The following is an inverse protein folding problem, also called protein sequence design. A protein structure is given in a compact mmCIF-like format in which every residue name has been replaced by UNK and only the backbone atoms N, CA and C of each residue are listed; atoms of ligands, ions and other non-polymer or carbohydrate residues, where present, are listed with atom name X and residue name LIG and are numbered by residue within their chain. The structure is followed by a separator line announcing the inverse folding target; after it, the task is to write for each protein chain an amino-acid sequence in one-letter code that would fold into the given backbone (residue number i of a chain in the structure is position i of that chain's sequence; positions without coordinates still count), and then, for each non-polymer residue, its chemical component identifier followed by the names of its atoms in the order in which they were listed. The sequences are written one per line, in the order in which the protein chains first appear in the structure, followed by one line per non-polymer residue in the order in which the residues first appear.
data_IF_249479456584
#
_entry.id   IF_249479456584
#
_cell.length_a   1.000
_cell.length_b   1.000
_cell.length_c   1.000
_cell.angle_alpha   90.00
_cell.angle_beta   90.00
_cell.angle_gamma   90.00
#
_symmetry.space_group_name_H-M   'P 1'
#
loop_
_entity.id
_entity.type
_entity.pdbx_description
1 polymer ?
#
# COMPACT_ATOMS: atom_id res chain seq x y z
N UNK A 1 -0.39 -27.50 -14.53
CA UNK A 1 0.59 -26.28 -14.27
C UNK A 1 0.18 -25.73 -13.00
N UNK A 2 0.79 -25.41 -11.80
CA UNK A 2 0.62 -24.94 -10.41
C UNK A 2 0.65 -23.71 -10.58
N UNK A 3 -0.72 -22.88 -10.20
CA UNK A 3 -1.17 -21.61 -9.77
C UNK A 3 -1.10 -21.55 -8.22
N UNK A 4 -0.47 -20.34 -8.26
CA UNK A 4 -0.42 -18.79 -6.83
C UNK A 4 -1.60 -17.89 -6.68
N UNK A 5 -2.54 -18.00 -5.46
CA UNK A 5 -3.16 -17.32 -5.56
C UNK A 5 -2.55 -15.76 -4.52
N UNK A 6 -2.55 -14.58 -5.23
CA UNK A 6 -1.98 -13.51 -4.54
C UNK A 6 -3.31 -12.42 -3.78
N UNK A 7 -3.56 -12.22 -2.39
CA UNK A 7 -4.37 -11.38 -2.03
C UNK A 7 -3.81 -10.47 -1.20
N UNK A 8 -4.30 -8.70 -1.70
CA UNK A 8 -3.33 -7.58 -0.59
C UNK A 8 -4.84 -6.94 -0.64
N UNK A 9 -4.26 -6.41 0.56
CA UNK A 9 -5.43 -4.85 1.34
C UNK A 9 -5.16 -4.00 0.98
N UNK A 10 -5.69 -2.80 0.21
CA UNK A 10 -6.15 -1.37 0.58
C UNK A 10 -6.81 -0.81 1.04
N UNK A 11 -6.31 0.40 2.26
CA UNK A 11 -7.37 1.26 3.06
C UNK A 11 -7.95 2.24 2.34
N UNK A 12 -9.19 2.27 2.39
CA UNK A 12 -10.17 3.31 1.87
C UNK A 12 -9.88 4.56 1.96
N UNK A 13 -9.31 4.77 3.29
CA UNK A 13 -8.76 6.10 3.33
C UNK A 13 -7.70 7.00 2.39
N UNK A 14 -6.90 6.02 2.47
CA UNK A 14 -5.75 5.95 1.50
C UNK A 14 -6.11 6.08 -0.47
N UNK A 15 -7.42 5.56 -0.37
CA UNK A 15 -7.67 5.58 -2.10
C UNK A 15 -8.43 6.87 -2.13
N UNK A 16 -9.74 7.02 -0.94
CA UNK A 16 -10.18 8.70 -1.05
C UNK A 16 -8.92 9.88 -1.10
N UNK A 17 -7.76 9.68 -0.44
CA UNK A 17 -7.35 10.89 -0.56
C UNK A 17 -6.34 10.89 -1.41
N UNK A 18 -6.31 10.26 -2.24
CA UNK A 18 -5.62 10.21 -3.51
C UNK A 18 -6.56 10.18 -4.67
N UNK A 19 -7.32 10.40 -4.47
CA UNK A 19 -8.83 10.35 -5.55
C UNK A 19 -8.88 8.79 -6.44
N UNK A 20 -8.34 7.63 -5.70
CA UNK A 20 -8.49 6.80 -7.09
C UNK A 20 -9.89 5.86 -6.43
N UNK A 21 -10.52 5.54 -7.93
CA UNK A 21 -11.17 4.62 -7.79
C UNK A 21 -10.85 3.04 -7.34
N UNK A 22 -11.82 2.24 -6.27
CA UNK A 22 -11.70 1.15 -5.93
C UNK A 22 -11.36 -0.10 -7.09
N UNK A 23 -12.38 0.25 -8.29
CA UNK A 23 -12.12 -0.46 -9.67
C UNK A 23 -11.17 0.06 -10.76
N UNK A 24 -10.74 0.77 -10.04
CA UNK A 24 -8.71 0.66 -10.70
C UNK A 24 -7.67 0.33 -10.17
N UNK A 25 -7.84 -0.11 -8.81
CA UNK A 25 -6.50 -1.19 -8.67
C UNK A 25 -6.77 -2.30 -9.19
N UNK A 26 -5.13 -2.67 -9.54
CA UNK A 26 -4.81 -3.70 -10.23
C UNK A 26 -3.41 -4.06 -9.45
N UNK A 27 -3.09 -5.51 -9.36
CA UNK A 27 -1.68 -6.45 -9.52
C UNK A 27 -0.69 -5.84 -10.45
N UNK A 28 0.27 -5.16 -10.47
CA UNK A 28 1.44 -6.09 -11.83
C UNK A 28 2.22 -7.02 -11.54
N UNK A 29 3.21 -7.49 -12.14
CA UNK A 29 3.65 -8.03 -12.25
C UNK A 29 4.90 -8.23 -13.51
N UNK A 30 6.10 -8.12 -12.87
CA UNK A 30 7.48 -7.71 -13.43
C UNK A 30 7.93 -9.24 -14.18
N UNK A 31 7.56 -9.21 -15.85
CA UNK A 31 8.14 -10.10 -16.52
C UNK A 31 8.76 -9.63 -18.13
N UNK A 32 9.83 -10.51 -17.84
CA UNK A 32 10.55 -10.17 -19.39
C UNK A 32 11.15 -8.50 -19.60
N UNK A 33 11.88 -8.01 -18.32
CA UNK A 33 11.99 -6.51 -18.54
C UNK A 33 11.24 -5.58 -18.36
N UNK A 34 9.73 -6.29 -18.62
CA UNK A 34 8.63 -5.08 -18.27
C UNK A 34 7.68 -5.19 -17.00
N UNK A 35 6.94 -4.20 -16.86
CA UNK A 35 5.54 -3.99 -15.79
C UNK A 35 4.22 -4.92 -16.86
N UNK A 36 3.97 -6.06 -16.57
CA UNK A 36 2.95 -6.04 -16.80
C UNK A 36 1.45 -6.38 -15.63
N UNK A 37 0.56 -5.69 -16.50
CA UNK A 37 -1.01 -6.21 -15.35
C UNK A 37 -1.18 -7.71 -15.32
N UNK A 38 -1.68 -8.12 -14.34
CA UNK A 38 -2.85 -9.61 -13.99
C UNK A 38 -3.46 -9.05 -13.93
N UNK A 39 -4.50 -10.18 -14.15
CA UNK A 39 -5.96 -10.01 -13.79
C UNK A 39 -5.94 -10.00 -12.07
N UNK A 40 -6.65 -8.98 -11.80
CA UNK A 40 -7.16 -8.61 -10.50
C UNK A 40 -8.56 -8.48 -10.15
N UNK A 41 -8.99 -8.80 -9.21
CA UNK A 41 -10.20 -9.09 -8.65
C UNK A 41 -10.68 -8.17 -7.28
N UNK A 42 -11.59 -7.35 -7.51
CA UNK A 42 -12.26 -7.12 -5.86
C UNK A 42 -12.58 -8.12 -5.45
N UNK A 43 -12.55 -8.99 -4.03
CA UNK A 43 -13.31 -9.89 -3.83
C UNK A 43 -13.77 -9.37 -2.51
N UNK A 44 -13.72 -8.49 -1.40
CA UNK A 44 -14.61 -8.00 -0.01
C UNK A 44 -13.97 -6.57 0.06
N UNK A 45 -15.52 -6.05 0.09
CA UNK A 45 -15.19 -4.22 0.00
C UNK A 45 -16.03 -4.56 1.84
N UNK A 46 -15.31 -3.74 2.20
CA UNK A 46 -15.27 -3.26 4.07
C UNK A 46 -15.53 -1.65 4.47
N UNK A 47 -15.92 -1.22 5.21
CA UNK A 47 -15.95 0.51 5.35
C UNK A 47 -14.40 0.90 5.58
N UNK A 48 -13.46 0.12 5.99
CA UNK A 48 -11.84 0.53 6.10
C UNK A 48 -11.19 0.40 4.76
N UNK A 49 -11.38 -0.63 4.23
CA UNK A 49 -10.66 -1.57 3.85
C UNK A 49 -11.27 -1.81 2.43
N UNK A 50 -10.78 -2.16 1.21
CA UNK A 50 -10.68 -3.56 0.37
C UNK A 50 -9.86 -4.50 -0.02
N UNK A 51 -10.34 -5.85 -0.45
CA UNK A 51 -9.41 -6.96 -0.65
C UNK A 51 -9.46 -7.36 -2.07
N UNK A 52 -8.42 -7.34 -2.85
CA UNK A 52 -7.84 -8.06 -3.68
C UNK A 52 -7.52 -9.17 -4.13
N UNK A 53 -7.61 -9.85 -5.22
CA UNK A 53 -7.10 -11.03 -5.64
C UNK A 53 -6.95 -11.66 -6.54
N UNK A 54 -5.43 -11.70 -7.21
CA UNK A 54 -5.13 -12.21 -8.18
C UNK A 54 -4.29 -13.68 -8.30
N UNK A 55 -4.04 -14.25 -9.93
CA UNK A 55 -4.25 -15.28 -9.52
C UNK A 55 -2.94 -15.62 -10.53
N UNK A 56 -1.30 -16.35 -10.15
CA UNK A 56 -0.19 -16.20 -10.94
C UNK A 56 0.30 -17.85 -11.27
N UNK A 57 1.03 -17.99 -12.67
CA UNK A 57 1.69 -19.54 -12.38
C UNK A 57 3.14 -19.38 -11.83
N UNK A 58 3.43 -18.21 -11.92
CA UNK A 58 5.10 -18.35 -11.42
C UNK A 58 5.59 -16.65 -10.70
N UNK A 59 5.98 -16.84 -9.51
CA UNK A 59 6.83 -15.40 -8.64
C UNK A 59 7.70 -14.35 -9.63
N UNK A 60 7.66 -13.36 -8.63
CA UNK A 60 8.13 -12.39 -9.44
C UNK A 60 7.97 -11.02 -8.74
N UNK A 61 8.78 -9.93 -8.89
CA UNK A 61 8.11 -8.71 -7.88
C UNK A 61 7.00 -8.42 -8.62
N UNK A 62 6.10 -8.15 -7.28
CA UNK A 62 4.79 -7.20 -7.87
C UNK A 62 4.48 -5.66 -7.49
N UNK A 63 3.91 -5.45 -8.00
CA UNK A 63 3.54 -3.77 -7.61
C UNK A 63 2.08 -3.67 -7.74
N UNK A 64 1.29 -3.31 -6.46
CA UNK A 64 0.44 -2.30 -6.42
C UNK A 64 0.15 -1.00 -6.94
N UNK A 65 -1.00 -0.94 -8.01
CA UNK A 65 -1.19 0.26 -9.64
C UNK A 65 -2.32 0.74 -9.34
N UNK A 66 -2.66 1.70 -9.42
CA UNK A 66 -3.97 1.80 -10.02
C UNK A 66 -4.06 2.45 -11.11
N UNK A 67 -4.80 1.87 -12.46
CA UNK A 67 -4.78 1.95 -14.01
C UNK A 67 -5.73 3.53 -13.99
N UNK A 68 -5.32 4.24 -15.13
CA UNK A 68 -5.83 5.51 -15.83
C UNK A 68 -7.38 5.17 -16.00
N UNK A 69 -7.88 3.83 -16.55
CA UNK A 69 -9.15 3.70 -16.58
C UNK A 69 -10.12 2.61 -15.48
N UNK A 70 -10.98 2.71 -15.21
CA UNK A 70 -11.49 2.04 -14.57
C UNK A 70 -12.24 0.90 -15.27
N UNK A 71 -11.40 -0.81 -14.74
CA UNK A 71 -11.35 -2.16 -14.80
C UNK A 71 -12.53 -2.55 -14.31
N UNK A 72 -13.71 -3.37 -15.08
CA UNK A 72 -14.84 -4.12 -14.24
C UNK A 72 -14.09 -5.31 -13.39
N UNK A 73 -14.03 -4.46 -12.58
CA UNK A 73 -13.60 -5.96 -10.99
C UNK A 73 -14.82 -7.20 -11.49
N UNK A 74 -14.47 -8.24 -11.61
CA UNK A 74 -15.11 -9.69 -11.27
C UNK A 74 -16.00 -9.50 -10.17
N UNK A 75 -16.37 -9.10 -9.61
CA UNK A 75 -17.18 -9.09 -8.00
C UNK A 75 -17.58 -10.56 -7.63
N UNK A 76 -16.66 -11.19 -6.91
CA UNK A 76 -17.53 -12.51 -6.83
C UNK A 76 -18.91 -12.46 -5.51
N UNK A 77 -19.74 -12.73 -5.90
CA UNK A 77 -21.25 -12.39 -4.94
C UNK A 77 -21.26 -13.27 -4.01
N UNK A 78 -20.95 -12.33 -2.94
CA UNK A 78 -20.96 -13.36 -1.16
C UNK A 78 -22.20 -13.01 -0.93
N UNK A 79 -22.62 -14.69 -1.20
CA UNK A 79 -24.08 -15.26 -0.50
C UNK A 79 -24.01 -14.90 1.22
N UNK A 80 -24.54 -13.99 1.28
CA UNK A 80 -24.93 -13.66 2.69
C UNK A 80 -25.46 -15.31 3.80
N UNK A 81 -24.57 -15.26 4.53
CA UNK A 81 -25.50 -17.12 5.42
C UNK A 81 -25.08 -16.63 6.93
N UNK A 82 -26.02 -15.93 7.67
CA UNK A 82 -26.31 -16.00 9.05
C UNK A 82 -25.28 -15.74 10.37
N UNK A 83 -26.04 -14.48 11.21
CA UNK A 83 -25.56 -14.40 12.27
C UNK A 83 -26.02 -15.33 13.58
N UNK A 84 -25.38 -15.64 14.20
CA UNK A 84 -25.81 -16.05 15.81
C UNK A 84 -24.92 -15.78 16.32
N UNK A 85 -24.93 -14.60 17.67
CA UNK A 85 -24.86 -14.29 18.65
C UNK A 85 -24.33 -15.91 19.15
N UNK A 86 -23.08 -16.07 19.61
CA UNK A 86 -22.40 -16.94 20.54
C UNK A 86 -21.46 -15.96 22.13
N UNK A 87 -22.26 -15.71 22.89
CA UNK A 87 -21.92 -15.16 24.04
C UNK A 87 -20.88 -15.32 24.79
N UNK A 88 -19.77 -14.81 24.90
CA UNK A 88 -18.51 -14.63 25.32
C UNK A 88 -18.29 -15.58 26.72
N UNK A 89 -17.32 -16.49 26.94
CA UNK A 89 -16.58 -16.75 28.74
C UNK A 89 -15.51 -15.79 28.52
N UNK A 90 -15.72 -15.41 29.89
CA UNK A 90 -14.55 -14.34 30.35
C UNK A 90 -13.81 -15.21 31.20
N UNK A 91 -12.53 -14.79 31.01
CA UNK A 91 -10.86 -15.16 32.00
C UNK A 91 -10.85 -16.62 32.27
N UNK A 92 -9.61 -16.75 32.86
CA UNK A 92 -8.23 -15.70 33.37
C UNK A 92 -7.27 -15.12 33.11
N UNK A 93 -7.01 -14.03 33.50
CA UNK A 93 -5.23 -13.28 33.42
C UNK A 93 -4.12 -14.23 33.67
N UNK A 94 -3.46 -13.97 33.01
CA UNK A 94 -1.76 -14.78 33.83
C UNK A 94 -1.02 -13.12 33.31
N UNK A 95 -0.98 -12.67 34.76
CA UNK A 95 -0.25 -11.40 34.88
C UNK A 95 1.43 -12.18 34.97
N UNK A 96 2.22 -11.68 34.46
CA UNK A 96 3.61 -11.48 34.66
C UNK A 96 4.16 -10.22 34.46
N UNK A 97 5.12 -9.69 35.04
CA UNK A 97 5.29 -8.18 34.89
C UNK A 97 6.61 -7.61 34.58
N UNK A 98 6.71 -6.71 34.54
CA UNK A 98 6.95 -5.70 33.84
C UNK A 98 8.61 -5.65 33.16
N UNK A 99 9.11 -5.41 32.40
CA UNK A 99 10.98 -5.23 32.04
C UNK A 99 10.54 -3.50 31.46
N UNK A 100 11.05 -3.11 32.38
CA UNK A 100 11.65 -1.74 32.13
C UNK A 100 12.01 -1.33 31.35
N UNK A 101 11.52 0.60 31.24
CA UNK A 101 11.85 1.64 30.71
C UNK A 101 13.42 1.35 30.16
N UNK A 102 13.76 1.52 29.02
CA UNK A 102 14.96 2.01 28.62
C UNK A 102 14.89 3.74 27.79
N UNK A 103 14.84 4.26 29.01
CA UNK A 103 15.38 5.84 28.64
C UNK A 103 16.84 6.25 28.90
N UNK A 104 17.34 6.78 27.22
CA UNK A 104 18.19 7.95 27.23
C UNK A 104 19.29 6.94 26.80
N UNK A 105 20.30 7.29 25.68
CA UNK A 105 21.19 8.44 25.69
C UNK A 105 20.74 9.03 23.85
N UNK A 106 21.05 9.97 24.09
CA UNK A 106 21.34 10.98 22.53
C UNK A 106 22.45 10.69 22.30
N UNK A 107 23.03 9.98 21.64
CA UNK A 107 24.72 9.77 20.83
C UNK A 107 24.92 11.06 19.88
N UNK A 108 25.20 12.52 20.16
CA UNK A 108 25.37 13.19 19.41
C UNK A 108 26.51 12.83 18.09
N UNK A 109 26.19 12.56 16.91
CA UNK A 109 26.75 12.64 15.88
C UNK A 109 26.89 13.58 14.92
N UNK A 110 27.76 14.18 14.52
CA UNK A 110 28.05 15.93 14.10
C UNK A 110 27.89 15.48 12.51
N UNK A 111 26.28 16.33 11.80
CA UNK A 111 26.17 17.10 10.64
C UNK A 111 26.31 16.17 9.82
N UNK A 112 24.95 16.41 9.37
CA UNK A 112 24.42 15.72 8.20
C UNK A 112 22.99 15.88 7.72
N UNK A 113 22.27 17.31 8.00
CA UNK A 113 20.82 17.84 8.08
C UNK A 113 20.52 17.28 6.74
N UNK A 114 19.33 17.22 6.73
CA UNK A 114 18.56 17.40 5.48
C UNK A 114 18.23 18.19 4.39
N UNK A 115 18.68 19.51 5.53
CA UNK A 115 17.92 20.83 4.90
C UNK A 115 19.08 21.34 3.52
N UNK A 116 20.10 20.63 3.60
CA UNK A 116 21.05 20.75 2.62
C UNK A 116 20.71 20.55 1.25
N UNK A 117 19.78 19.45 0.80
CA UNK A 117 20.07 18.66 -0.41
C UNK A 117 18.64 19.66 -1.28
N UNK A 118 17.85 19.63 -0.32
CA UNK A 118 16.32 20.24 -1.32
C UNK A 118 16.95 22.48 -1.50
N UNK A 119 17.64 23.01 -0.71
CA UNK A 119 18.05 23.97 -1.26
C UNK A 119 18.95 24.01 -2.27
N UNK A 120 19.88 23.23 -2.89
CA UNK A 120 20.56 23.08 -3.76
C UNK A 120 20.14 22.37 -5.16
N UNK A 121 19.16 21.73 -4.89
CA UNK A 121 17.93 21.57 -6.06
C UNK A 121 17.66 22.69 -6.72
N UNK A 122 16.69 23.66 -5.62
CA UNK A 122 16.00 24.99 -5.81
C UNK A 122 17.06 25.71 -6.43
N UNK A 123 17.86 26.19 -5.86
CA UNK A 123 18.55 27.02 -6.51
C UNK A 123 19.61 27.19 -7.78
N UNK A 124 19.25 25.59 -8.38
CA UNK A 124 20.01 25.39 -9.69
C UNK A 124 18.75 25.56 -10.29
N UNK A 125 17.46 25.09 -10.03
CA UNK A 125 16.18 25.38 -11.19
C UNK A 125 16.20 26.46 -11.23
N UNK A 126 16.34 27.59 -10.09
CA UNK A 126 15.82 29.08 -10.08
C UNK A 126 16.68 29.74 -11.17
N UNK A 127 18.38 29.34 -11.03
CA UNK A 127 19.44 29.67 -12.23
C UNK A 127 19.23 29.35 -13.52
N UNK A 128 19.00 28.35 -13.52
CA UNK A 128 18.58 27.45 -15.10
C UNK A 128 17.61 28.64 -15.83
N UNK A 129 16.51 28.88 -14.81
CA UNK A 129 14.96 29.56 -15.16
C UNK A 129 15.21 30.49 -15.88
N UNK A 130 16.35 31.62 -14.93
CA UNK A 130 16.49 32.82 -15.12
C UNK A 130 17.38 33.00 -16.07
N UNK A 131 18.27 32.44 -16.74
CA UNK A 131 19.02 32.00 -18.05
C UNK A 131 18.08 31.73 -19.17
N UNK A 132 16.74 31.36 -18.97
CA UNK A 132 16.40 30.72 -19.71
C UNK A 132 15.38 32.24 -20.34
N UNK A 133 15.10 33.04 -19.66
CA UNK A 133 14.39 34.13 -19.35
C UNK A 133 15.30 35.73 -20.55
N UNK A 134 16.78 35.46 -20.52
CA UNK A 134 17.37 36.41 -20.78
C UNK A 134 18.09 35.96 -22.43
N UNK A 135 17.81 35.48 -22.94
CA UNK A 135 18.15 34.42 -24.31
C UNK A 135 16.82 34.49 -25.07
#
# INVERSE_FOLDING_TARGET
MKTATIRFKVENGWLKDNKINLNKIILQQYVNNSWKEVLTQKIVEKEDYTVYESTTNHFSPFAIAAHPAIKPSLQREETAGQNTMGAIPIRPTKTEEPRTTSETEETKTPGLTTAALITAILGAYSVRRWLMQLI
#
